data_IF_506191050655
#
_entry.id   IF_506191050655
#
_cell.length_a   1.000
_cell.length_b   1.000
_cell.length_c   1.000
_cell.angle_alpha   90.00
_cell.angle_beta   90.00
_cell.angle_gamma   90.00
#
_symmetry.space_group_name_H-M   'P 1'
#
loop_
_entity.id
_entity.type
_entity.pdbx_description
1 polymer ?
#
# COMPACT_ATOMS: atom_id res chain seq x y z
N UNK A 1 -20.85 -51.68 -32.69
CA UNK A 1 -19.91 -51.45 -32.47
C UNK A 1 -19.88 -49.73 -31.49
N UNK A 2 -20.43 -49.72 -30.60
CA UNK A 2 -20.46 -49.46 -29.30
C UNK A 2 -19.32 -48.35 -28.94
N UNK A 3 -19.02 -47.44 -28.76
CA UNK A 3 -18.22 -47.45 -27.69
C UNK A 3 -18.60 -45.40 -27.38
N UNK A 4 -19.64 -45.84 -26.17
CA UNK A 4 -19.61 -44.62 -25.41
C UNK A 4 -18.53 -44.27 -24.47
N UNK A 5 -17.74 -42.88 -25.30
CA UNK A 5 -16.84 -42.35 -24.28
C UNK A 5 -17.65 -41.66 -23.30
N UNK A 6 -18.07 -42.49 -22.30
CA UNK A 6 -18.72 -41.38 -20.89
C UNK A 6 -17.63 -40.38 -20.98
N UNK A 7 -18.03 -38.93 -21.14
CA UNK A 7 -17.27 -38.13 -20.35
C UNK A 7 -17.16 -38.29 -18.68
N UNK A 8 -15.89 -38.58 -18.42
CA UNK A 8 -15.95 -38.95 -16.93
C UNK A 8 -16.08 -37.53 -16.18
N UNK A 9 -17.07 -37.28 -15.26
CA UNK A 9 -17.74 -36.36 -14.46
C UNK A 9 -16.42 -35.77 -13.70
N UNK A 10 -15.31 -36.25 -13.02
CA UNK A 10 -14.31 -35.40 -12.53
C UNK A 10 -13.57 -34.47 -13.29
N UNK A 11 -13.43 -35.21 -14.95
CA UNK A 11 -12.90 -33.68 -15.39
C UNK A 11 -13.76 -32.75 -15.88
N UNK A 12 -14.93 -32.68 -15.95
CA UNK A 12 -15.68 -31.51 -16.49
C UNK A 12 -15.77 -30.91 -14.62
N UNK A 13 -15.90 -31.60 -13.62
CA UNK A 13 -15.22 -30.80 -12.78
C UNK A 13 -13.60 -30.24 -12.11
N UNK A 14 -12.88 -30.22 -12.81
CA UNK A 14 -11.70 -29.72 -13.14
C UNK A 14 -11.74 -28.61 -13.87
N UNK A 15 -12.38 -28.96 -15.31
CA UNK A 15 -12.37 -27.89 -16.08
C UNK A 15 -13.04 -26.78 -15.46
N UNK A 16 -14.36 -26.87 -14.65
CA UNK A 16 -14.85 -25.86 -14.16
C UNK A 16 -14.55 -25.28 -13.26
N UNK A 17 -13.68 -25.84 -12.36
CA UNK A 17 -12.85 -25.24 -10.87
C UNK A 17 -11.85 -24.37 -11.55
N UNK A 18 -11.36 -24.71 -12.59
CA UNK A 18 -9.91 -24.00 -13.19
C UNK A 18 -10.76 -23.04 -14.37
N UNK A 19 -11.59 -22.74 -14.99
CA UNK A 19 -12.34 -21.96 -15.35
C UNK A 19 -13.05 -20.91 -14.10
N UNK A 20 -13.44 -20.95 -12.82
CA UNK A 20 -13.76 -20.47 -12.16
C UNK A 20 -12.67 -19.64 -11.20
N UNK A 21 -11.65 -20.52 -11.23
CA UNK A 21 -10.35 -19.74 -10.36
C UNK A 21 -9.58 -18.88 -11.54
N UNK A 22 -9.41 -19.28 -12.90
CA UNK A 22 -9.59 -17.43 -14.11
C UNK A 22 -10.06 -16.45 -13.66
N UNK A 23 -11.35 -16.59 -13.28
CA UNK A 23 -12.36 -15.71 -13.70
C UNK A 23 -11.63 -14.78 -12.32
N UNK A 24 -11.68 -15.60 -11.20
CA UNK A 24 -11.13 -14.61 -9.93
C UNK A 24 -9.91 -14.11 -10.02
N UNK A 25 -8.64 -14.55 -10.32
CA UNK A 25 -7.27 -13.76 -10.92
C UNK A 25 -8.09 -12.78 -11.82
N UNK A 26 -8.44 -12.56 -12.88
CA UNK A 26 -9.04 -12.04 -13.64
C UNK A 26 -9.71 -11.00 -13.17
N UNK A 27 -10.45 -10.97 -12.48
CA UNK A 27 -11.14 -9.67 -11.82
C UNK A 27 -10.27 -9.32 -10.83
N UNK A 28 -9.46 -9.45 -10.08
CA UNK A 28 -8.67 -8.72 -8.90
C UNK A 28 -7.15 -8.06 -10.38
N UNK A 29 -6.91 -8.62 -11.29
CA UNK A 29 -5.81 -8.06 -11.96
C UNK A 29 -5.98 -7.09 -12.95
N UNK A 30 -8.22 -6.64 -13.40
CA UNK A 30 -8.44 -5.61 -13.97
C UNK A 30 -8.81 -4.65 -12.95
N UNK A 31 -9.23 -4.89 -11.95
CA UNK A 31 -9.02 -3.82 -10.91
C UNK A 31 -7.48 -3.39 -10.14
N UNK A 32 -6.54 -4.54 -10.48
CA UNK A 32 -5.20 -3.60 -10.34
C UNK A 32 -4.55 -2.79 -11.51
N UNK A 33 -4.88 -2.99 -12.75
CA UNK A 33 -4.46 -2.21 -13.81
C UNK A 33 -5.25 -0.74 -14.14
N UNK A 34 -6.80 -0.65 -13.66
CA UNK A 34 -7.36 0.83 -13.51
C UNK A 34 -6.91 1.79 -12.70
N UNK A 35 -6.37 0.76 -11.13
CA UNK A 35 -5.86 1.44 -10.18
C UNK A 35 -3.97 1.70 -10.26
N UNK A 36 -3.97 1.70 -11.25
CA UNK A 36 -2.49 2.06 -11.70
C UNK A 36 -2.32 3.46 -12.08
N UNK A 37 -3.35 4.00 -13.17
CA UNK A 37 -3.56 4.89 -13.91
C UNK A 37 -4.08 5.85 -12.48
N UNK A 38 -4.91 5.59 -11.32
CA UNK A 38 -5.27 6.52 -10.43
C UNK A 38 -3.51 6.21 -9.22
N UNK A 39 -2.23 6.76 -9.47
CA UNK A 39 -1.77 6.87 -8.23
C UNK A 39 -2.17 7.71 -6.85
N UNK A 40 -3.30 7.11 -6.49
CA UNK A 40 -4.05 7.36 -5.08
C UNK A 40 -2.72 6.91 -3.96
N UNK A 41 -1.67 8.09 -4.09
CA UNK A 41 -0.51 7.79 -3.04
C UNK A 41 -1.37 7.63 -1.64
N UNK A 42 -0.88 6.42 -1.07
CA UNK A 42 -1.82 6.22 0.26
C UNK A 42 -1.66 7.54 1.28
N UNK A 43 -3.04 7.80 1.70
CA UNK A 43 -3.60 9.01 2.76
C UNK A 43 -2.15 9.27 3.08
N UNK A 44 -1.62 8.75 3.71
CA UNK A 44 -0.43 8.86 4.47
C UNK A 44 0.89 8.00 3.91
N UNK A 45 1.87 8.96 3.90
CA UNK A 45 3.10 7.78 3.63
C UNK A 45 3.66 6.98 4.58
N UNK A 46 4.66 5.93 4.39
CA UNK A 46 5.20 5.42 5.08
C UNK A 46 6.17 5.93 6.15
N UNK A 47 6.72 7.36 5.18
CA UNK A 47 7.78 8.57 5.97
C UNK A 47 7.03 9.14 6.74
N UNK A 48 5.78 9.76 6.02
CA UNK A 48 5.43 10.99 7.30
C UNK A 48 4.82 9.73 8.55
N UNK A 49 4.34 8.66 8.46
CA UNK A 49 4.45 8.13 9.67
C UNK A 49 5.24 7.86 10.71
N UNK A 50 6.37 7.15 10.27
CA UNK A 50 7.75 7.28 10.56
C UNK A 50 8.21 9.12 11.80
N UNK A 51 8.16 9.86 10.31
CA UNK A 51 8.35 11.11 11.15
C UNK A 51 7.16 11.51 12.55
N UNK A 52 6.20 11.39 11.97
CA UNK A 52 4.95 11.68 12.67
C UNK A 52 4.70 11.05 14.29
N UNK A 53 5.56 10.05 14.53
CA UNK A 53 6.52 8.95 15.40
C UNK A 53 7.47 9.67 16.56
N UNK A 54 8.18 10.24 15.33
CA UNK A 54 9.89 10.62 15.78
C UNK A 54 9.83 11.89 16.46
N UNK A 55 9.00 13.02 16.04
CA UNK A 55 8.03 13.89 16.16
C UNK A 55 7.39 14.13 18.07
N UNK A 56 6.72 12.98 18.29
CA UNK A 56 6.08 12.41 19.55
C UNK A 56 6.79 12.10 20.56
N UNK A 57 8.24 11.41 19.80
CA UNK A 57 8.98 10.82 21.25
C UNK A 57 10.20 12.07 21.44
N UNK A 58 10.20 12.88 20.69
CA UNK A 58 11.44 13.82 20.37
C UNK A 58 11.53 14.91 21.80
N UNK A 59 11.69 14.90 22.43
CA UNK A 59 12.37 15.83 24.54
C UNK A 59 13.68 16.69 23.50
N UNK A 60 12.89 17.83 22.68
CA UNK A 60 14.21 18.98 22.40
C UNK A 60 14.92 19.64 23.67
N UNK A 61 15.79 19.96 23.79
CA UNK A 61 16.10 20.90 25.47
C UNK A 61 16.09 22.38 24.95
N UNK A 62 15.70 23.38 25.33
CA UNK A 62 15.68 25.04 25.32
C UNK A 62 16.43 25.66 24.45
N UNK A 63 17.95 24.80 24.13
CA UNK A 63 18.79 25.40 23.14
C UNK A 63 18.60 25.48 21.42
N UNK A 64 17.83 23.74 21.82
CA UNK A 64 17.36 23.70 19.97
C UNK A 64 15.74 24.02 19.44
N UNK A 65 15.23 24.43 18.82
CA UNK A 65 13.80 25.49 18.23
C UNK A 65 13.74 24.58 16.71
N UNK A 66 12.81 23.48 16.57
CA UNK A 66 12.47 23.36 15.39
C UNK A 66 11.12 24.59 15.06
N UNK A 67 11.18 24.72 13.67
CA UNK A 67 9.66 25.28 13.12
C UNK A 67 9.51 24.64 11.55
N UNK A 68 8.19 24.64 11.53
CA UNK A 68 7.44 24.02 10.33
C UNK A 68 6.90 25.55 9.47
N UNK A 69 7.75 25.39 8.77
CA UNK A 69 6.79 26.86 7.41
C UNK A 69 5.25 26.65 6.89
N UNK A 70 5.33 25.12 7.09
CA UNK A 70 3.89 24.70 6.82
C UNK A 70 3.33 23.47 7.57
N UNK A 71 2.02 23.13 8.22
CA UNK A 71 2.19 22.26 9.07
C UNK A 71 1.49 20.90 8.80
N UNK A 72 1.00 20.99 6.92
CA UNK A 72 0.56 20.22 6.45
C UNK A 72 2.27 19.37 5.80
N UNK A 73 2.93 19.68 6.19
CA UNK A 73 4.28 19.36 5.35
C UNK A 73 5.32 19.16 6.37
N UNK A 74 5.51 17.84 7.24
CA UNK A 74 6.41 17.49 8.38
C UNK A 74 7.72 17.29 7.44
N UNK A 75 7.85 16.85 6.26
CA UNK A 75 9.34 16.24 5.59
C UNK A 75 10.25 17.73 6.10
N UNK A 76 10.02 18.65 6.02
CA UNK A 76 10.72 20.13 5.29
C UNK A 76 10.47 20.89 6.26
N UNK A 77 11.08 21.02 7.67
CA UNK A 77 11.26 21.82 8.89
C UNK A 77 12.66 22.59 9.32
N UNK A 78 12.60 23.24 10.01
CA UNK A 78 14.37 24.37 10.08
C UNK A 78 14.42 24.02 11.80
N UNK A 79 15.73 23.68 11.88
CA UNK A 79 16.07 23.70 12.84
C UNK A 79 17.02 24.50 13.70
N UNK A 80 16.46 25.39 14.41
CA UNK A 80 17.38 26.51 14.82
C UNK A 80 18.55 25.87 16.46
N UNK A 81 19.82 25.55 16.14
CA UNK A 81 20.27 25.98 17.77
C UNK A 81 21.16 26.39 17.78
N UNK A 82 21.01 27.00 18.87
CA UNK A 82 21.63 28.17 20.14
C UNK A 82 22.04 27.56 21.00
N UNK A 83 23.12 27.35 20.87
CA UNK A 83 24.68 27.49 21.50
C UNK A 83 24.89 27.95 23.14
N UNK A 84 24.86 27.48 24.29
CA UNK A 84 24.34 27.86 25.40
C UNK A 84 25.72 28.22 26.16
N UNK A 85 27.08 28.47 25.03
CA UNK A 85 28.26 28.66 25.69
C UNK A 85 29.08 29.62 24.93
#
# INVERSE_FOLDING_TARGET
TSDAIGSNPEELNCQHKNFQFDKMIKIWSIKKDNSAAEKKKPKVSAAQIRVQKDLTELALPETMQMTFPDEHDLLNFNLSIRPDE
#
